data_IF_394136701509
#
_entry.id   IF_394136701509
#
_cell.length_a   1.000
_cell.length_b   1.000
_cell.length_c   1.000
_cell.angle_alpha   90.00
_cell.angle_beta   90.00
_cell.angle_gamma   90.00
#
_symmetry.space_group_name_H-M   'P 1'
#
loop_
_entity.id
_entity.type
_entity.pdbx_description
1 polymer ?
#
# COMPACT_ATOMS: atom_id res chain seq x y z
N UNK A 1 -9.11 -38.69 25.10
CA UNK A 1 -7.62 -37.57 25.17
C UNK A 1 -7.62 -37.08 24.20
N UNK A 2 -8.05 -35.67 24.20
CA UNK A 2 -8.14 -34.43 22.84
C UNK A 2 -6.43 -34.01 22.75
N UNK A 3 -6.18 -33.77 21.83
CA UNK A 3 -4.24 -33.51 21.71
C UNK A 3 -4.85 -31.75 22.55
N UNK A 4 -3.88 -31.39 23.23
CA UNK A 4 -3.87 -29.53 23.76
C UNK A 4 -3.04 -28.71 23.02
N UNK A 5 -3.69 -28.53 22.16
CA UNK A 5 -3.30 -27.02 22.09
C UNK A 5 -2.92 -25.75 22.08
N UNK A 6 -1.57 -26.08 22.52
CA UNK A 6 -0.92 -25.13 23.24
C UNK A 6 -1.03 -23.74 22.28
N UNK A 7 -1.60 -22.50 22.85
CA UNK A 7 -1.48 -21.34 22.22
C UNK A 7 -0.32 -21.10 23.21
N UNK A 8 0.75 -21.10 22.84
CA UNK A 8 1.59 -20.13 23.14
C UNK A 8 1.50 -18.90 22.64
N UNK A 9 0.91 -17.58 22.76
CA UNK A 9 1.37 -16.44 22.20
C UNK A 9 2.35 -16.16 21.86
N UNK A 10 2.65 -15.48 20.88
CA UNK A 10 4.26 -15.48 19.97
C UNK A 10 5.08 -14.51 20.68
N UNK A 11 4.43 -13.89 21.25
CA UNK A 11 4.77 -12.66 22.60
C UNK A 11 5.74 -12.95 23.45
N UNK A 12 5.51 -14.57 24.14
CA UNK A 12 6.67 -15.61 25.07
C UNK A 12 7.96 -15.62 24.33
N UNK A 13 7.82 -15.58 23.22
CA UNK A 13 9.30 -16.15 22.43
C UNK A 13 10.65 -15.18 22.41
N UNK A 14 10.25 -13.51 22.91
CA UNK A 14 11.22 -12.64 22.17
C UNK A 14 11.34 -12.65 20.73
N UNK A 15 11.06 -13.07 19.93
CA UNK A 15 10.94 -13.32 18.55
C UNK A 15 10.73 -11.35 18.16
N UNK A 16 11.89 -10.78 17.41
CA UNK A 16 11.78 -9.28 17.01
C UNK A 16 10.48 -9.57 15.55
N UNK A 17 10.02 -8.68 15.74
CA UNK A 17 8.76 -8.50 14.08
C UNK A 17 9.21 -8.94 12.90
N UNK A 18 10.70 -7.86 12.80
CA UNK A 18 11.23 -8.13 11.44
C UNK A 18 11.96 -9.26 11.28
N UNK A 19 12.12 -10.61 12.54
CA UNK A 19 12.68 -12.00 11.69
C UNK A 19 10.83 -12.96 11.45
N UNK A 20 10.35 -12.33 11.59
CA UNK A 20 8.89 -13.48 10.99
C UNK A 20 9.15 -13.81 9.68
N UNK A 21 8.99 -15.50 9.78
CA UNK A 21 9.11 -15.97 8.09
C UNK A 21 8.30 -17.32 8.64
N UNK A 22 7.88 -18.36 7.49
CA UNK A 22 7.64 -19.14 7.68
C UNK A 22 8.18 -20.10 8.43
N UNK A 23 9.35 -20.04 8.59
CA UNK A 23 10.50 -20.99 9.47
C UNK A 23 10.36 -20.99 10.67
N UNK A 24 9.76 -19.78 11.56
CA UNK A 24 9.88 -19.05 12.59
C UNK A 24 8.28 -18.73 13.19
N UNK A 25 7.60 -18.64 12.32
CA UNK A 25 5.75 -18.62 12.34
C UNK A 25 5.48 -19.51 11.58
N UNK A 26 5.47 -20.83 12.20
CA UNK A 26 4.93 -21.54 11.49
C UNK A 26 3.61 -22.10 11.45
N UNK A 27 2.97 -22.20 9.97
CA UNK A 27 1.56 -22.54 10.35
C UNK A 27 0.91 -24.17 9.81
N UNK A 28 0.80 -25.49 9.84
CA UNK A 28 1.41 -26.55 9.13
C UNK A 28 0.37 -26.76 8.50
N UNK A 29 -1.18 -26.18 8.61
CA UNK A 29 -2.31 -26.67 8.68
C UNK A 29 -2.83 -25.22 7.70
N UNK A 30 -1.84 -24.44 7.42
CA UNK A 30 -2.36 -23.40 6.39
C UNK A 30 -1.18 -22.96 5.33
N UNK A 31 -0.34 -23.23 5.53
CA UNK A 31 1.03 -23.05 4.39
C UNK A 31 1.17 -23.48 3.02
N UNK A 32 0.63 -24.42 2.96
CA UNK A 32 0.43 -24.69 1.61
C UNK A 32 -1.18 -24.07 0.77
N UNK A 33 -2.03 -23.84 1.89
CA UNK A 33 -3.14 -22.97 0.86
C UNK A 33 -2.91 -21.37 0.96
N UNK A 34 -1.89 -20.99 1.65
CA UNK A 34 -1.18 -19.21 1.94
C UNK A 34 -0.34 -19.49 0.73
N UNK A 35 0.21 -20.27 0.27
CA UNK A 35 1.48 -20.54 -0.96
C UNK A 35 0.34 -20.94 -2.42
N UNK A 36 -0.26 -21.39 -2.58
CA UNK A 36 -1.38 -21.44 -3.47
C UNK A 36 -2.22 -20.03 -3.59
N UNK A 37 -2.65 -19.17 -2.68
CA UNK A 37 -2.96 -17.52 -2.49
C UNK A 37 -1.74 -16.95 -3.42
N UNK A 38 -0.56 -17.14 -3.01
CA UNK A 38 0.58 -16.27 -3.83
C UNK A 38 0.87 -16.57 -5.26
N UNK A 39 0.81 -17.82 -5.22
CA UNK A 39 0.50 -18.05 -7.03
C UNK A 39 -0.76 -17.57 -7.57
N UNK A 40 -1.90 -17.81 -6.40
CA UNK A 40 -3.12 -16.68 -7.37
C UNK A 40 -2.94 -14.72 -7.66
N UNK A 41 -2.09 -14.72 -6.53
CA UNK A 41 -1.74 -13.25 -6.50
C UNK A 41 -1.25 -12.86 -7.67
N UNK A 42 -0.10 -13.50 -8.07
CA UNK A 42 1.15 -13.29 -8.91
C UNK A 42 0.48 -13.88 -10.58
N UNK A 43 -0.15 -14.87 -10.46
CA UNK A 43 -0.68 -15.48 -11.54
C UNK A 43 -2.23 -15.60 -12.38
N UNK A 44 -3.00 -14.97 -11.26
CA UNK A 44 -4.38 -14.87 -11.47
C UNK A 44 -5.19 -14.33 -11.67
N UNK A 45 -6.04 -14.01 -10.55
CA UNK A 45 -6.65 -12.80 -10.87
C UNK A 45 -5.97 -11.81 -9.52
N UNK A 46 -5.24 -11.88 -9.16
CA UNK A 46 -4.10 -10.70 -8.78
C UNK A 46 -4.71 -9.95 -7.25
N UNK A 47 -6.24 -10.62 -6.65
CA UNK A 47 -6.04 -9.74 -5.68
C UNK A 47 -6.67 -11.50 -5.03
N UNK A 48 -6.67 -11.30 -3.45
CA UNK A 48 -7.66 -12.39 -2.10
C UNK A 48 -7.78 -11.98 -0.99
N UNK A 49 -8.60 -12.53 -0.40
CA UNK A 49 -8.90 -11.57 0.96
C UNK A 49 -8.88 -13.27 2.36
N UNK A 50 -8.38 -13.56 3.42
CA UNK A 50 -8.11 -14.24 4.59
C UNK A 50 -9.27 -13.48 5.25
N UNK A 51 -10.53 -14.15 5.59
CA UNK A 51 -11.40 -13.65 6.59
C UNK A 51 -11.71 -14.63 7.82
N UNK A 52 -11.83 -14.18 9.11
CA UNK A 52 -12.00 -15.02 10.16
C UNK A 52 -11.45 -14.94 11.37
N UNK A 53 -10.46 -13.98 11.53
CA UNK A 53 -9.18 -13.46 12.35
C UNK A 53 -9.87 -12.48 13.34
N UNK A 54 -9.56 -11.94 14.78
CA UNK A 54 -10.47 -11.53 15.56
C UNK A 54 -9.30 -10.71 16.37
N UNK A 55 -9.31 -9.34 15.54
CA UNK A 55 -8.27 -8.62 15.97
C UNK A 55 -8.32 -8.13 17.49
N UNK A 56 -9.89 -7.83 18.09
CA UNK A 56 -9.77 -7.55 18.96
C UNK A 56 -10.01 -8.40 20.54
N UNK A 57 -9.45 -9.61 20.02
CA UNK A 57 -8.38 -10.84 20.74
C UNK A 57 -7.11 -10.71 20.86
N UNK A 58 -6.53 -9.76 20.06
CA UNK A 58 -4.95 -9.47 20.63
C UNK A 58 -4.32 -8.04 21.17
N UNK A 59 -3.63 -8.24 21.14
CA UNK A 59 -2.69 -6.59 21.51
C UNK A 59 -2.28 -6.16 20.04
N UNK A 60 -1.83 -4.50 20.00
CA UNK A 60 -1.29 -3.92 18.75
C UNK A 60 -0.28 -5.22 18.40
N UNK A 61 0.54 -5.15 19.32
CA UNK A 61 1.88 -6.19 18.74
C UNK A 61 1.34 -7.53 18.06
N UNK A 62 0.67 -7.82 18.80
CA UNK A 62 0.35 -9.42 18.62
C UNK A 62 -0.47 -9.85 17.23
N UNK A 63 -1.84 -8.44 16.94
CA UNK A 63 -2.27 -8.14 15.37
C UNK A 63 -0.95 -7.69 14.70
N UNK A 64 0.01 -7.24 15.01
CA UNK A 64 0.75 -6.97 13.67
C UNK A 64 2.09 -8.30 13.93
N UNK A 65 2.41 -9.33 14.46
CA UNK A 65 2.77 -10.55 14.50
C UNK A 65 2.03 -11.22 13.46
N UNK A 66 0.70 -11.30 13.86
CA UNK A 66 -0.20 -12.45 12.97
C UNK A 66 0.09 -11.71 11.59
N UNK A 67 -0.07 -10.14 11.33
CA UNK A 67 -0.15 -9.43 10.10
C UNK A 67 0.84 -10.40 9.22
N UNK A 68 2.80 -9.88 9.80
CA UNK A 68 3.48 -9.86 9.57
C UNK A 68 3.83 -11.17 9.08
N UNK A 69 3.37 -11.97 10.13
CA UNK A 69 3.40 -13.52 10.16
C UNK A 69 2.79 -14.44 9.08
N UNK A 70 1.48 -14.18 8.93
CA UNK A 70 1.06 -14.58 7.50
C UNK A 70 1.39 -13.90 6.20
N UNK A 71 1.64 -12.66 6.15
CA UNK A 71 2.37 -11.96 4.74
C UNK A 71 3.54 -12.91 4.40
N UNK A 72 4.04 -13.24 5.47
CA UNK A 72 5.42 -13.83 4.99
C UNK A 72 5.06 -14.84 4.34
N UNK A 73 3.95 -15.72 4.04
CA UNK A 73 4.42 -17.00 3.53
C UNK A 73 3.40 -16.29 1.98
N UNK A 74 3.40 -15.05 1.76
CA UNK A 74 3.08 -14.05 0.28
C UNK A 74 4.03 -13.91 -0.70
N UNK A 75 5.09 -13.36 0.44
CA UNK A 75 6.01 -12.46 -0.13
C UNK A 75 7.15 -12.70 1.22
N UNK A 76 8.49 -12.74 0.57
CA UNK A 76 9.95 -12.66 1.50
C UNK A 76 10.28 -11.59 1.83
N UNK A 77 9.98 -10.58 1.20
CA UNK A 77 10.78 -9.03 1.28
C UNK A 77 9.54 -8.02 1.54
N UNK A 78 9.48 -7.27 2.66
CA UNK A 78 8.89 -6.14 3.05
C UNK A 78 9.40 -4.56 2.54
N UNK A 79 8.72 -3.83 1.93
CA UNK A 79 9.30 -2.39 1.30
C UNK A 79 9.10 -1.59 2.58
N UNK A 80 10.01 -0.84 2.70
CA UNK A 80 10.04 0.65 3.74
C UNK A 80 8.94 1.28 2.85
N UNK A 81 8.54 1.77 3.78
CA UNK A 81 6.99 2.80 3.25
C UNK A 81 7.69 4.29 3.83
N UNK A 82 8.05 4.80 4.72
CA UNK A 82 8.17 5.34 5.56
C UNK A 82 10.14 6.02 6.22
N UNK A 83 10.20 6.77 6.48
CA UNK A 83 11.81 7.08 7.05
C UNK A 83 13.06 6.22 6.19
N UNK A 84 13.14 6.71 5.24
CA UNK A 84 13.94 5.53 4.43
C UNK A 84 15.36 5.81 4.33
N UNK A 85 15.45 7.04 5.14
CA UNK A 85 16.81 7.17 5.34
C UNK A 85 17.44 7.42 6.67
N UNK A 86 17.07 7.26 7.83
CA UNK A 86 17.05 6.40 9.64
C UNK A 86 17.03 5.67 9.51
N UNK A 87 17.25 5.73 11.22
CA UNK A 87 16.52 4.18 11.93
C UNK A 87 15.44 3.52 12.11
N UNK A 88 14.12 4.35 11.67
CA UNK A 88 13.27 3.96 12.00
C UNK A 88 11.98 3.92 10.95
N UNK A 89 13.26 3.56 9.58
CA UNK A 89 12.25 3.43 8.28
C UNK A 89 11.08 1.89 8.54
N UNK A 90 10.08 2.22 7.95
CA UNK A 90 9.08 1.37 9.05
C UNK A 90 8.51 0.67 7.56
N UNK A 91 7.95 -0.54 7.81
CA UNK A 91 7.94 -1.40 6.84
C UNK A 91 6.56 -1.66 6.87
N UNK A 92 6.05 -1.50 8.11
CA UNK A 92 4.10 -1.39 8.45
C UNK A 92 3.93 0.00 8.93
N UNK A 93 2.71 -0.40 7.98
CA UNK A 93 2.54 1.91 8.40
C UNK A 93 0.82 1.15 8.58
N UNK A 94 0.23 1.94 9.60
CA UNK A 94 -1.14 2.21 10.32
C UNK A 94 -2.04 3.13 9.18
N UNK A 95 -3.45 2.73 8.26
CA UNK A 95 -4.10 3.19 7.82
C UNK A 95 -5.74 4.14 8.43
N UNK A 96 -5.51 4.76 9.42
CA UNK A 96 -6.71 5.24 10.30
C UNK A 96 -6.36 6.46 10.01
N UNK A 97 -7.44 7.27 10.70
CA UNK A 97 -7.60 8.76 11.75
C UNK A 97 -6.46 8.98 12.86
N UNK A 98 -5.27 9.27 11.78
CA UNK A 98 -3.84 9.45 13.24
C UNK A 98 -4.66 10.83 14.29
N UNK A 99 -5.52 11.33 14.22
CA UNK A 99 -5.64 12.69 14.71
C UNK A 99 -6.57 12.08 16.23
N UNK A 100 -7.09 10.58 16.34
CA UNK A 100 -7.85 10.23 17.03
C UNK A 100 -6.17 9.68 17.96
N UNK A 101 -5.15 9.72 17.90
CA UNK A 101 -4.54 9.40 18.61
C UNK A 101 -3.46 10.02 19.36
N UNK A 102 -3.66 11.50 18.66
CA UNK A 102 -2.63 12.79 19.36
C UNK A 102 -3.45 13.73 19.39
N UNK A 103 -3.79 14.18 20.84
CA UNK A 103 -4.11 15.69 21.08
C UNK A 103 -3.77 16.68 20.34
N UNK A 104 -2.56 17.25 19.79
CA UNK A 104 -2.22 17.53 19.08
C UNK A 104 -1.04 17.78 18.13
N UNK A 105 -1.94 17.10 17.37
CA UNK A 105 -1.56 17.37 15.69
C UNK A 105 -1.23 18.45 15.47
N UNK A 106 -0.46 19.19 15.83
CA UNK A 106 0.08 20.86 15.31
C UNK A 106 -0.43 20.86 13.18
N UNK A 107 -0.88 22.09 13.06
CA UNK A 107 -1.62 21.94 11.99
C UNK A 107 -0.61 21.65 10.90
N UNK A 108 0.84 22.13 11.22
CA UNK A 108 1.24 21.73 9.77
C UNK A 108 1.81 20.31 9.98
N UNK A 109 1.75 19.26 10.23
CA UNK A 109 2.32 17.80 10.24
C UNK A 109 1.47 17.30 8.86
N UNK A 110 2.54 16.73 7.77
CA UNK A 110 1.73 16.17 6.56
C UNK A 110 1.28 15.07 7.22
N UNK A 111 -0.38 14.61 6.71
CA UNK A 111 -0.56 13.34 6.98
C UNK A 111 -0.98 12.82 5.09
N UNK A 112 -0.26 11.55 5.20
CA UNK A 112 -0.84 10.55 4.07
C UNK A 112 -1.91 10.66 3.72
N UNK A 113 -2.67 10.47 2.64
CA UNK A 113 -4.04 10.28 2.27
C UNK A 113 -4.58 9.02 3.08
N UNK A 114 -4.13 7.81 3.26
CA UNK A 114 -4.18 6.73 4.01
C UNK A 114 -4.43 6.98 5.85
N UNK A 115 -3.95 8.23 6.28
CA UNK A 115 -4.22 8.83 7.92
C UNK A 115 -4.88 9.65 8.05
N UNK A 116 -5.96 9.84 6.80
CA UNK A 116 -6.72 11.07 6.73
C UNK A 116 -8.25 10.65 6.46
N UNK A 117 -9.11 10.76 6.88
CA UNK A 117 -10.94 10.81 6.79
C UNK A 117 -11.63 10.90 5.17
N UNK A 118 -10.39 11.73 4.59
CA UNK A 118 -10.80 12.10 3.21
C UNK A 118 -11.14 11.16 2.35
N UNK A 119 -11.68 10.53 1.42
CA UNK A 119 -11.61 10.05 -0.17
C UNK A 119 -9.90 9.98 -0.21
N UNK A 120 -9.95 8.58 -1.15
CA UNK A 120 -8.18 8.23 -1.59
C UNK A 120 -9.00 7.77 -3.15
N UNK A 121 -8.08 8.74 -4.14
CA UNK A 121 -8.67 7.89 -5.74
C UNK A 121 -7.78 6.96 -5.74
N UNK A 122 -8.21 5.88 -7.13
CA UNK A 122 -7.46 5.06 -7.70
C UNK A 122 -6.24 5.39 -7.47
N UNK A 123 -5.34 4.76 -7.30
CA UNK A 123 -4.18 4.44 -7.38
C UNK A 123 -3.24 3.64 -7.02
N UNK A 124 -2.23 3.29 -7.59
CA UNK A 124 -0.94 2.32 -7.32
C UNK A 124 0.08 2.76 -6.18
N UNK A 125 0.46 1.84 -5.02
CA UNK A 125 1.16 2.34 -3.97
C UNK A 125 2.77 2.22 -4.97
N UNK A 126 3.58 2.63 -3.77
CA UNK A 126 5.12 2.37 -4.29
C UNK A 126 5.26 1.12 -3.77
N UNK A 127 5.64 -0.16 -4.60
CA UNK A 127 6.06 -1.52 -4.53
C UNK A 127 5.16 -2.35 -5.25
N UNK A 128 5.30 -3.76 -4.93
CA UNK A 128 5.03 -4.86 -6.28
C UNK A 128 3.67 -5.01 -5.15
N UNK A 129 3.66 -5.69 -4.26
CA UNK A 129 1.94 -5.80 -3.90
C UNK A 129 1.86 -5.39 -2.51
N UNK A 130 0.44 -5.58 -2.03
CA UNK A 130 -0.55 -4.63 -1.00
C UNK A 130 -0.70 -5.57 -0.14
N UNK A 131 -0.53 -5.51 1.36
CA UNK A 131 -1.40 -6.52 2.04
C UNK A 131 -2.51 -5.20 3.25
N UNK A 132 -3.64 -5.13 3.61
CA UNK A 132 -4.02 -4.72 4.35
C UNK A 132 -5.10 -5.82 4.90
N UNK A 133 -4.52 -5.25 6.75
CA UNK A 133 -5.25 -6.09 7.98
C UNK A 133 -6.48 -5.19 8.68
N UNK A 134 -6.97 -5.53 8.53
CA UNK A 134 -8.68 -4.79 9.10
C UNK A 134 -8.73 -5.07 10.77
N UNK A 135 -8.62 -4.11 11.44
CA UNK A 135 -9.03 -4.25 13.12
C UNK A 135 -9.96 -3.49 13.10
N UNK A 136 -10.50 -2.82 12.97
CA UNK A 136 -11.67 -2.11 13.02
C UNK A 136 -12.59 -1.45 11.42
N UNK A 137 -13.77 -1.15 11.44
CA UNK A 137 -14.21 -0.41 10.52
C UNK A 137 -14.60 0.40 10.52
N UNK A 138 -14.91 1.76 10.18
CA UNK A 138 -15.23 3.31 10.33
C UNK A 138 -17.05 2.80 10.85
N UNK A 139 -17.55 3.99 11.45
CA UNK A 139 -19.00 3.68 11.57
C UNK A 139 -19.87 4.17 10.34
N UNK A 140 -19.56 5.19 8.99
CA UNK A 140 -19.73 5.06 8.13
C UNK A 140 -19.06 5.12 6.88
N UNK A 141 -19.19 4.69 5.64
CA UNK A 141 -17.58 5.03 4.62
C UNK A 141 -16.60 4.13 4.81
N UNK A 142 -15.71 4.33 3.90
CA UNK A 142 -14.12 3.65 4.50
C UNK A 142 -14.05 2.71 3.66
N UNK A 143 -15.15 2.02 2.50
CA UNK A 143 -14.68 0.94 1.82
C UNK A 143 -13.91 1.05 0.86
N UNK A 144 -13.13 -0.01 0.37
CA UNK A 144 -12.13 -0.58 -0.32
C UNK A 144 -12.54 -0.60 -1.79
N UNK A 145 -12.45 -0.39 -2.58
CA UNK A 145 -12.55 -0.87 -3.87
C UNK A 145 -11.14 -1.16 -4.67
N UNK A 146 -11.22 -2.19 -5.58
CA UNK A 146 -10.32 -2.42 -6.67
C UNK A 146 -10.59 -2.20 -7.97
N UNK A 147 -9.69 -2.13 -9.20
CA UNK A 147 -10.04 -2.31 -10.09
C UNK A 147 -8.54 -3.16 -11.12
N UNK A 148 -9.36 -3.75 -12.25
CA UNK A 148 -7.94 -4.20 -13.09
C UNK A 148 -7.51 -3.28 -13.78
N UNK A 149 -6.65 -3.31 -14.27
CA UNK A 149 -5.38 -2.42 -15.21
C UNK A 149 -5.82 -3.03 -16.36
N UNK A 150 -5.91 -4.35 -16.46
CA UNK A 150 -6.30 -4.92 -17.47
C UNK A 150 -7.92 -4.53 -18.31
N UNK A 151 -8.32 -4.29 -17.14
CA UNK A 151 -9.49 -3.95 -18.04
C UNK A 151 -9.65 -2.85 -18.32
N UNK A 152 -9.44 -1.98 -17.59
CA UNK A 152 -9.64 -0.32 -17.81
C UNK A 152 -8.56 -0.16 -19.39
N UNK A 153 -7.27 -0.68 -19.46
CA UNK A 153 -6.57 -1.07 -20.83
C UNK A 153 -7.38 -1.43 -21.85
N UNK A 154 -8.58 -2.36 -21.65
CA UNK A 154 -9.04 -3.13 -22.67
C UNK A 154 -9.97 -2.05 -23.26
N UNK A 155 -10.64 -1.43 -21.93
CA UNK A 155 -11.46 -0.14 -22.18
C UNK A 155 -11.56 0.72 -22.53
N UNK A 156 -10.20 1.37 -22.58
CA UNK A 156 -9.72 2.34 -23.45
C UNK A 156 -8.69 2.18 -24.86
N UNK A 157 -8.17 1.24 -24.74
CA UNK A 157 -8.06 0.99 -25.93
C UNK A 157 -9.13 0.04 -27.27
N UNK A 158 -10.03 0.09 -26.80
CA UNK A 158 -11.46 0.31 -27.51
C UNK A 158 -11.75 1.68 -27.72
N UNK A 159 -11.99 2.63 -26.77
CA UNK A 159 -12.92 3.61 -26.61
C UNK A 159 -12.26 4.85 -26.93
N UNK A 160 -11.01 4.96 -26.83
CA UNK A 160 -9.39 6.13 -26.35
C UNK A 160 -8.60 5.79 -26.44
N UNK A 161 -8.04 5.06 -27.58
CA UNK A 161 -6.77 4.72 -27.63
C UNK A 161 -5.57 5.31 -27.92
N UNK A 162 -6.03 6.99 -27.77
CA UNK A 162 -4.78 8.09 -27.43
C UNK A 162 -4.70 8.33 -25.76
N UNK A 163 -5.31 7.82 -25.31
CA UNK A 163 -4.97 7.84 -23.45
C UNK A 163 -4.05 6.63 -23.34
N UNK A 164 -3.95 5.56 -23.75
CA UNK A 164 -3.11 4.87 -23.69
C UNK A 164 -1.82 4.98 -24.10
N UNK A 165 -1.52 6.15 -25.89
CA UNK A 165 -0.74 6.02 -26.46
C UNK A 165 0.36 7.80 -25.31
N UNK A 166 -0.50 8.52 -24.55
CA UNK A 166 -0.04 9.24 -23.57
C UNK A 166 0.30 8.98 -22.86
N UNK A 167 -0.21 7.58 -21.85
CA UNK A 167 0.16 6.96 -20.48
C UNK A 167 1.60 6.06 -21.11
N UNK A 168 1.80 5.52 -22.47
CA UNK A 168 2.96 5.25 -22.82
C UNK A 168 3.99 6.22 -22.71
N UNK A 169 3.92 7.40 -23.10
CA UNK A 169 5.03 8.10 -22.99
C UNK A 169 5.72 8.77 -21.51
N UNK A 170 6.86 9.06 -21.59
CA UNK A 170 7.46 9.62 -20.38
C UNK A 170 6.56 10.56 -19.41
N UNK A 171 6.54 10.64 -18.45
CA UNK A 171 5.89 11.74 -17.37
C UNK A 171 7.26 12.12 -16.83
N UNK A 172 6.89 13.42 -16.38
CA UNK A 172 7.86 13.95 -15.27
C UNK A 172 7.44 14.11 -14.17
N UNK A 173 7.91 12.54 -13.32
CA UNK A 173 7.21 12.58 -11.75
C UNK A 173 8.22 13.31 -10.73
N UNK A 174 7.68 14.06 -9.90
CA UNK A 174 8.26 14.82 -8.89
C UNK A 174 8.60 13.67 -7.60
N UNK A 175 9.47 13.39 -7.35
CA UNK A 175 10.25 12.92 -5.91
C UNK A 175 9.40 13.42 -4.64
N UNK A 176 8.63 12.52 -3.88
CA UNK A 176 8.44 13.54 -2.40
C UNK A 176 9.41 14.58 -1.79
N UNK A 177 9.11 15.76 -1.55
CA UNK A 177 9.89 16.54 -0.80
C UNK A 177 10.25 15.89 0.74
N UNK A 178 11.85 15.70 0.41
CA UNK A 178 11.80 15.53 2.41
C UNK A 178 12.90 17.20 3.09
N UNK A 179 12.41 17.92 2.78
CA UNK A 179 13.45 19.27 2.70
C UNK A 179 14.44 19.49 2.08
N UNK A 180 14.76 18.75 0.73
CA UNK A 180 15.91 19.24 -0.12
C UNK A 180 15.55 20.48 -1.05
N UNK A 181 16.08 21.37 -0.99
CA UNK A 181 16.13 22.29 -1.61
C UNK A 181 16.43 22.19 -3.10
N UNK A 182 17.04 21.03 -3.32
CA UNK A 182 17.07 20.18 -4.88
C UNK A 182 16.18 19.83 -5.58
N UNK A 183 15.58 20.14 -7.02
CA UNK A 183 14.45 19.46 -7.63
C UNK A 183 14.96 18.16 -7.74
N UNK A 184 14.59 17.30 -7.14
CA UNK A 184 14.32 15.53 -7.72
C UNK A 184 13.47 15.43 -8.33
N UNK A 185 12.73 14.92 -9.56
CA UNK A 185 12.57 14.31 -10.33
C UNK A 185 12.81 13.35 -11.19
N UNK A 186 12.13 12.63 -11.73
CA UNK A 186 12.15 11.19 -13.16
C UNK A 186 11.96 11.86 -13.95
N UNK A 187 11.39 11.05 -15.07
CA UNK A 187 10.86 10.17 -16.32
C UNK A 187 10.52 8.81 -16.26
N UNK A 188 9.22 8.62 -15.85
CA UNK A 188 8.73 7.54 -16.34
C UNK A 188 7.51 6.88 -16.71
N UNK A 189 7.09 6.12 -17.99
CA UNK A 189 5.87 6.14 -17.89
C UNK A 189 4.63 5.74 -17.29
N UNK A 190 3.49 5.89 -17.33
CA UNK A 190 2.79 5.57 -16.40
C UNK A 190 2.06 3.75 -16.67
N UNK A 191 2.10 3.74 -17.83
CA UNK A 191 1.46 2.06 -18.07
C UNK A 191 2.82 1.48 -19.23
N UNK A 192 2.90 0.11 -18.51
CA UNK A 192 4.39 -0.51 -19.20
C UNK A 192 4.03 -2.00 -19.93
N UNK A 193 4.64 -2.54 -21.03
CA UNK A 193 3.94 -3.87 -21.31
C UNK A 193 5.35 -4.55 -21.06
N UNK A 194 6.01 -5.29 -20.40
CA UNK A 194 6.86 -6.20 -19.73
C UNK A 194 6.37 -7.60 -19.64
N UNK A 195 7.16 -8.72 -20.55
CA UNK A 195 6.79 -9.94 -20.30
C UNK A 195 5.61 -10.36 -20.50
N UNK A 196 4.60 -9.76 -21.42
CA UNK A 196 3.28 -10.08 -21.31
C UNK A 196 2.50 -9.62 -20.95
N UNK A 197 2.79 -8.97 -19.55
CA UNK A 197 2.06 -8.33 -18.39
C UNK A 197 2.02 -6.63 -18.40
N UNK A 198 0.85 -5.75 -18.48
CA UNK A 198 0.82 -4.67 -18.54
C UNK A 198 1.12 -4.67 -16.66
N UNK A 199 1.75 -3.60 -16.85
CA UNK A 199 2.23 -3.05 -15.26
C UNK A 199 1.44 -1.60 -15.56
N UNK A 200 1.35 -1.13 -14.35
CA UNK A 200 0.75 0.41 -14.10
C UNK A 200 1.84 0.76 -12.96
N UNK A 201 1.71 2.36 -12.95
CA UNK A 201 2.40 3.04 -11.90
C UNK A 201 1.48 4.37 -12.16
N UNK A 202 0.65 4.64 -11.30
CA UNK A 202 -0.59 5.47 -11.17
C UNK A 202 -0.56 6.40 -9.84
N UNK A 203 0.20 7.47 -9.89
CA UNK A 203 -0.36 8.06 -8.60
C UNK A 203 -0.28 9.62 -9.30
N UNK A 204 -1.02 10.57 -8.72
CA UNK A 204 -2.02 11.71 -9.23
C UNK A 204 -0.98 12.53 -8.54
N UNK A 205 -0.32 12.65 -7.15
CA UNK A 205 0.03 13.36 -6.45
C UNK A 205 1.54 13.58 -6.47
N UNK A 206 2.34 12.58 -7.50
CA UNK A 206 3.96 13.06 -7.84
C UNK A 206 3.42 13.79 -9.06
N UNK A 207 1.99 13.63 -10.27
CA UNK A 207 2.31 14.27 -11.65
C UNK A 207 1.61 15.79 -11.42
N UNK A 208 0.99 15.70 -10.62
CA UNK A 208 0.13 17.17 -10.47
C UNK A 208 0.28 17.61 -8.95
N UNK A 209 0.64 17.11 -7.59
CA UNK A 209 0.78 17.94 -6.36
C UNK A 209 -0.21 17.77 -5.98
N UNK A 210 -0.70 18.33 -4.41
CA UNK A 210 -1.86 18.12 -3.36
C UNK A 210 -1.13 19.72 -3.10
N UNK A 211 -2.31 19.77 -2.27
CA UNK A 211 -2.25 21.18 -1.12
C UNK A 211 -1.24 20.91 0.05
N UNK A 212 -0.93 20.23 0.46
CA UNK A 212 0.03 19.84 1.28
C UNK A 212 1.64 19.84 0.63
N UNK A 213 1.46 18.92 -0.71
CA UNK A 213 2.82 18.89 -1.38
C UNK A 213 2.89 19.47 -2.75
N UNK A 214 3.06 20.60 -2.90
CA UNK A 214 2.74 21.23 -4.30
C UNK A 214 3.25 20.96 -5.15
N UNK A 215 2.92 20.66 -6.57
CA UNK A 215 3.91 20.46 -7.90
C UNK A 215 5.31 21.71 -7.51
N UNK A 216 6.30 21.27 -7.63
CA UNK A 216 7.35 22.34 -7.62
C UNK A 216 7.37 23.45 -9.26
N UNK A 217 7.57 24.80 -8.94
CA UNK A 217 7.29 25.59 -10.42
C UNK A 217 8.45 25.45 -11.32
N UNK A 218 9.56 24.69 -10.75
CA UNK A 218 10.03 24.41 -11.74
C UNK A 218 10.14 23.55 -13.42
N UNK A 219 9.36 22.31 -12.48
CA UNK A 219 8.66 21.51 -13.06
C UNK A 219 7.76 21.42 -14.49
N UNK A 220 7.64 21.01 -15.57
CA UNK A 220 6.22 21.44 -16.38
C UNK A 220 5.11 21.07 -16.47
N UNK A 221 4.22 22.14 -15.87
CA UNK A 221 2.55 21.83 -16.20
C UNK A 221 2.30 20.44 -16.64
N UNK A 222 1.22 20.02 -16.45
CA UNK A 222 0.56 19.03 -17.32
C UNK A 222 0.18 19.48 -18.64
N UNK A 223 0.22 18.58 -19.48
CA UNK A 223 -0.05 19.35 -21.24
C UNK A 223 -1.98 18.95 -20.93
N UNK A 224 -2.74 19.94 -21.41
CA UNK A 224 -4.18 19.92 -21.81
C UNK A 224 -4.57 18.30 -22.13
N UNK A 225 -3.48 17.21 -22.86
CA UNK A 225 -3.83 15.89 -23.23
C UNK A 225 -3.75 15.21 -22.33
N UNK A 226 -2.56 15.43 -21.14
CA UNK A 226 -2.57 14.52 -20.44
C UNK A 226 -3.02 14.57 -18.57
N UNK A 227 -3.89 15.87 -19.01
CA UNK A 227 -4.74 15.81 -18.01
C UNK A 227 -6.10 15.55 -18.41
N UNK A 228 -6.66 15.36 -19.38
CA UNK A 228 -7.40 15.31 -20.10
C UNK A 228 -7.49 12.76 -20.31
N UNK A 229 -6.38 12.81 -20.53
CA UNK A 229 -6.27 11.87 -20.38
C UNK A 229 -5.96 10.45 -18.92
N UNK A 230 -5.67 11.66 -18.09
CA UNK A 230 -5.94 11.16 -16.73
C UNK A 230 -7.18 11.04 -16.08
N UNK A 231 -7.54 11.84 -16.48
CA UNK A 231 -9.71 12.00 -16.13
C UNK A 231 -10.03 11.11 -16.62
N UNK A 232 -10.00 10.84 -18.02
CA UNK A 232 -10.31 9.62 -18.79
C UNK A 232 -10.00 8.39 -18.44
N UNK A 233 -9.03 8.10 -17.59
CA UNK A 233 -8.48 7.11 -17.20
C UNK A 233 -9.30 6.78 -15.87
N UNK A 234 -9.60 7.88 -14.86
CA UNK A 234 -10.42 7.62 -13.71
C UNK A 234 -11.26 7.08 -13.33
N UNK A 235 -12.33 7.76 -14.68
CA UNK A 235 -13.61 7.57 -15.09
C UNK A 235 -13.88 6.38 -15.46
N UNK A 236 -13.00 5.53 -16.38
CA UNK A 236 -13.17 4.05 -16.53
C UNK A 236 -12.30 3.27 -15.62
N UNK A 237 -10.91 3.58 -14.75
CA UNK A 237 -10.88 2.94 -13.42
C UNK A 237 -12.38 2.56 -12.67
N UNK A 238 -13.28 3.78 -12.26
CA UNK A 238 -14.12 4.03 -11.54
C UNK A 238 -15.70 2.99 -12.31
N UNK A 239 -15.71 3.35 -13.00
CA UNK A 239 -17.29 2.30 -13.66
C UNK A 239 -16.45 0.80 -13.87
N UNK A 240 -15.17 0.48 -13.60
CA UNK A 240 -14.94 -0.82 -13.66
C UNK A 240 -14.33 -1.26 -12.30
N UNK A 241 -14.54 -1.00 -11.16
CA UNK A 241 -14.31 -1.15 -9.98
C UNK A 241 -15.32 -1.77 -9.02
N UNK A 242 -14.46 -2.65 -8.28
CA UNK A 242 -15.24 -4.01 -7.47
C UNK A 242 -14.62 -3.06 -5.84
N UNK A 243 -16.13 -2.97 -5.24
CA UNK A 243 -16.35 -2.92 -3.67
C UNK A 243 -15.73 -4.12 -3.23
N UNK A 244 -14.53 -4.30 -2.22
CA UNK A 244 -14.41 -5.59 -1.15
C UNK A 244 -15.62 -5.28 -0.31
N UNK A 245 -16.20 -6.27 0.35
CA UNK A 245 -16.66 -6.47 1.55
C UNK A 245 -16.00 -6.60 2.78
N UNK A 246 -15.50 -5.62 3.49
CA UNK A 246 -14.34 -5.62 4.45
C UNK A 246 -15.55 -5.98 6.02
N UNK A 247 -14.85 -6.46 6.71
CA UNK A 247 -14.93 -6.82 8.25
C UNK A 247 -13.56 -7.11 8.89
N UNK A 248 -14.02 -5.95 10.18
CA UNK A 248 -12.71 -6.79 11.11
C UNK A 248 -12.19 -8.04 10.96
N UNK A 249 -11.06 -8.64 11.21
CA UNK A 249 -10.31 -9.50 10.95
C UNK A 249 -10.43 -9.82 9.44
N UNK A 250 -10.67 -8.87 8.09
CA UNK A 250 -10.39 -9.69 7.08
C UNK A 250 -8.63 -8.86 6.71
N UNK A 251 -8.13 -9.78 6.07
CA UNK A 251 -6.75 -9.32 5.56
C UNK A 251 -6.88 -9.75 4.05
N UNK A 252 -6.66 -8.25 3.53
CA UNK A 252 -6.91 -8.33 2.17
C UNK A 252 -5.26 -8.11 1.21
N UNK A 253 -5.05 -8.88 0.24
CA UNK A 253 -4.17 -8.98 -0.65
C UNK A 253 -4.43 -8.53 -1.92
N UNK A 254 -3.52 -8.12 -2.30
CA UNK A 254 -3.79 -7.27 -4.08
C UNK A 254 -2.50 -7.44 -4.62
N UNK A 255 -2.14 -7.36 -6.06
CA UNK A 255 -0.87 -7.23 -7.10
C UNK A 255 -0.99 -5.73 -7.24
N UNK A 256 -0.14 -5.04 -7.03
CA UNK A 256 -0.12 -3.29 -6.61
C UNK A 256 0.10 -2.81 -8.45
N UNK A 257 0.74 -3.74 -8.73
CA UNK A 257 1.51 -3.84 -10.65
C UNK A 257 0.17 -3.50 -11.12
N UNK A 258 -1.39 -4.35 -11.14
CA UNK A 258 -1.97 -4.98 -12.12
C UNK A 258 -3.12 -4.84 -11.35
N UNK A 259 -3.21 -3.89 -10.46
CA UNK A 259 -4.57 -3.81 -9.56
C UNK A 259 -4.70 -2.02 -9.43
N UNK A 260 -5.20 -1.35 -9.64
CA UNK A 260 -5.54 0.10 -8.90
C UNK A 260 -6.71 -0.17 -8.13
N UNK A 261 -6.24 0.42 -6.73
CA UNK A 261 -7.06 0.47 -5.04
C UNK A 261 -7.28 1.91 -4.98
N UNK A 262 -8.54 2.12 -4.20
CA UNK A 262 -8.98 3.31 -3.79
C UNK A 262 -10.10 2.74 -2.09
N UNK A 263 -10.37 3.86 -1.85
CA UNK A 263 -11.01 3.93 -0.32
C UNK A 263 -12.03 5.54 -0.54
N UNK A 264 -13.45 5.10 -0.52
CA UNK A 264 -14.22 6.33 -0.02
C UNK A 264 -13.71 7.09 1.29
N UNK A 265 -14.49 7.97 1.36
CA UNK A 265 -14.41 8.96 2.73
C UNK A 265 -14.94 7.88 3.60
N UNK A 266 -14.85 8.36 4.99
CA UNK A 266 -15.41 7.73 6.16
C UNK A 266 -15.27 8.56 7.04
N UNK A 267 -16.35 8.19 8.09
CA UNK A 267 -16.80 9.12 9.28
C UNK A 267 -16.49 7.81 10.43
N UNK A 268 -15.70 7.88 11.62
CA UNK A 268 -15.26 7.25 12.76
C UNK A 268 -16.57 7.89 13.66
N UNK A 269 -16.62 6.56 14.45
CA UNK A 269 -17.70 6.81 16.03
C UNK A 269 -16.67 7.17 16.76
N UNK A 270 -17.58 7.15 18.31
CA UNK A 270 -17.05 7.90 19.34
C UNK A 270 -16.53 6.34 20.03
N UNK A 271 -17.02 5.40 19.73
CA UNK A 271 -16.38 3.91 20.28
C UNK A 271 -15.06 3.44 19.39
N UNK A 272 -14.19 2.77 20.00
CA UNK A 272 -12.58 2.68 19.33
C UNK A 272 -12.88 1.47 18.34
N UNK A 273 -14.26 0.66 18.76
CA UNK A 273 -14.59 -0.68 17.97
C UNK A 273 -15.43 -0.25 16.31
N UNK A 274 -15.75 1.11 16.64
CA UNK A 274 -15.83 2.12 15.07
C UNK A 274 -15.16 2.90 14.77
N UNK A 275 -13.97 2.86 14.93
CA UNK A 275 -12.78 4.18 14.54
C UNK A 275 -12.15 3.08 13.25
N UNK A 276 -12.20 3.83 12.13
CA UNK A 276 -11.56 2.55 11.10
C UNK A 276 -9.70 2.65 11.52
N UNK A 277 -9.20 1.24 11.77
CA UNK A 277 -7.99 0.79 11.68
C UNK A 277 -7.59 -0.55 11.02
N UNK A 278 -6.86 -0.03 9.73
CA UNK A 278 -6.28 -0.87 9.32
C UNK A 278 -4.61 -1.14 9.58
N UNK A 279 -3.55 -2.02 9.45
CA UNK A 279 -2.26 -1.73 9.08
C UNK A 279 -2.18 -1.86 7.61
N UNK A 280 -0.59 -1.69 6.96
CA UNK A 280 -0.44 -1.93 5.81
C UNK A 280 0.64 -2.19 5.74
N UNK A 281 1.05 -3.30 4.64
CA UNK A 281 2.59 -4.10 4.10
C UNK A 281 2.26 -3.97 2.93
N UNK A 282 3.72 -3.41 2.38
CA UNK A 282 3.85 -3.14 0.87
C UNK A 282 4.74 -4.78 1.04
N UNK A 283 4.81 -5.61 0.03
CA UNK A 283 5.99 -6.45 -0.39
C UNK A 283 6.37 -7.56 -1.55
N UNK A 284 7.28 -7.82 -1.30
CA UNK A 284 7.57 -8.65 -2.97
C UNK A 284 7.90 -10.45 -2.51
N UNK A 285 7.62 -11.11 -3.34
CA UNK A 285 8.10 -12.45 -3.73
C UNK A 285 9.24 -12.40 -4.69
N UNK A 286 10.50 -12.86 -4.18
CA UNK A 286 11.20 -12.84 -4.43
C UNK A 286 11.16 -13.91 -5.86
N UNK A 287 10.34 -15.16 -5.70
CA UNK A 287 10.47 -15.95 -6.57
C UNK A 287 9.24 -16.01 -7.85
N UNK A 288 8.23 -15.39 -7.76
CA UNK A 288 6.52 -14.77 -8.24
C UNK A 288 6.46 -13.67 -8.15
N UNK A 289 7.16 -12.75 -8.09
CA UNK A 289 7.53 -11.28 -8.17
C UNK A 289 7.46 -11.27 -9.57
N UNK A 290 6.54 -9.72 -9.62
CA UNK A 290 7.08 -9.56 -11.66
C UNK A 290 8.19 -8.71 -11.95
N UNK A 291 8.99 -8.59 -13.04
CA UNK A 291 10.04 -8.03 -13.22
C UNK A 291 9.29 -6.32 -13.45
N UNK A 292 10.40 -5.40 -13.00
CA UNK A 292 10.22 -4.35 -12.71
C UNK A 292 10.32 -3.72 -13.81
N UNK A 293 9.56 -2.82 -14.34
CA UNK A 293 10.78 -1.84 -15.70
C UNK A 293 11.51 -0.69 -14.94
N UNK A 294 12.80 -1.07 -16.06
CA UNK A 294 14.06 -0.41 -15.95
C UNK A 294 13.55 1.19 -14.94
N UNK A 295 12.66 1.89 -15.53
CA UNK A 295 12.85 2.95 -14.92
C UNK A 295 12.41 3.03 -13.84
N UNK A 296 11.33 2.41 -13.05
CA UNK A 296 11.23 2.34 -11.72
C UNK A 296 12.45 1.14 -10.79
N UNK A 297 13.46 1.02 -11.57
CA UNK A 297 14.09 0.23 -10.72
C UNK A 297 14.82 0.33 -9.61
N UNK A 298 15.27 2.20 -9.29
CA UNK A 298 15.87 2.90 -8.39
C UNK A 298 15.15 2.72 -7.11
N UNK A 299 13.53 2.91 -7.59
CA UNK A 299 12.81 3.45 -6.31
C UNK A 299 12.45 1.86 -5.72
N UNK A 300 12.65 1.21 -6.78
CA UNK A 300 12.45 -0.65 -6.27
C UNK A 300 13.15 -0.80 -5.20
N UNK A 301 14.59 -0.75 -5.84
CA UNK A 301 15.80 -0.98 -4.95
C UNK A 301 15.85 -0.42 -3.94
N UNK A 302 15.59 1.12 -3.61
CA UNK A 302 15.51 1.87 -2.38
C UNK A 302 14.52 1.01 -1.57
N UNK A 303 13.00 0.71 -1.83
CA UNK A 303 12.34 0.05 -0.91
C UNK A 303 12.25 -1.18 -0.43
N UNK A 304 13.36 -1.88 -1.28
CA UNK A 304 13.44 -3.51 -0.77
C UNK A 304 15.09 -4.09 -0.72
N UNK A 305 16.39 -3.09 -0.78
CA UNK A 305 17.24 -3.40 -0.74
C UNK A 305 17.97 -2.53 0.57
N UNK A 306 17.23 -3.63 1.98
CA UNK A 306 17.43 -3.13 2.85
C UNK A 306 17.85 -4.67 4.25
N UNK A 307 18.59 -4.83 4.76
CA UNK A 307 18.30 -5.52 5.83
C UNK A 307 17.47 -5.70 6.54
N UNK A 308 17.13 -7.00 7.31
CA UNK A 308 15.46 -6.93 7.94
C UNK A 308 15.30 -6.42 9.14
N UNK A 309 16.74 -6.21 9.93
CA UNK A 309 16.87 -5.53 11.24
C UNK A 309 16.54 -4.10 11.07
N UNK A 310 16.38 -3.37 9.19
CA UNK A 310 16.17 -2.37 9.25
C UNK A 310 14.70 -1.62 9.50
N UNK A 311 13.91 -3.05 9.31
CA UNK A 311 12.51 -2.70 9.21
C UNK A 311 11.80 -2.36 10.59
N UNK A 312 11.19 -1.33 11.14
CA UNK A 312 10.43 -1.04 11.94
C UNK A 312 9.03 -1.11 11.55
N UNK A 313 8.36 -1.33 12.63
CA UNK A 313 7.04 -2.16 12.83
C UNK A 313 6.03 -1.56 14.52
N UNK A 314 5.55 0.27 14.21
CA UNK A 314 5.18 0.71 15.16
C UNK A 314 3.85 0.27 15.83
N UNK A 315 3.95 0.37 17.28
CA UNK A 315 2.22 -0.49 17.60
C UNK A 315 1.74 0.48 17.70
N UNK A 316 1.66 1.90 17.49
CA UNK A 316 0.34 2.32 17.43
C UNK A 316 0.83 3.46 16.04
N UNK A 317 -0.57 4.07 15.66
CA UNK A 317 -0.66 4.78 14.78
C UNK A 317 0.38 6.18 14.86
N UNK A 318 0.72 6.88 13.87
CA UNK A 318 1.07 8.04 14.51
C UNK A 318 1.42 9.06 12.94
N UNK A 319 1.44 10.26 12.73
CA UNK A 319 1.52 10.99 11.34
C UNK A 319 2.80 10.91 10.91
N UNK A 320 2.98 10.49 9.33
CA UNK A 320 3.84 10.81 8.54
C UNK A 320 4.48 11.74 9.09
N UNK A 321 5.86 11.19 9.97
CA UNK A 321 7.15 12.77 9.96
C UNK A 321 7.57 13.15 8.46
N UNK A 322 7.31 13.46 7.89
CA UNK A 322 7.74 14.71 7.21
C UNK A 322 8.19 15.77 7.50
N UNK A 323 9.59 15.36 8.28
CA UNK A 323 9.96 16.53 8.92
C UNK A 323 10.15 17.63 7.72
N UNK A 324 9.43 18.81 7.86
CA UNK A 324 9.85 19.88 6.57
C UNK A 324 10.77 20.58 7.30
N UNK A 325 11.18 20.56 8.21
CA UNK A 325 12.49 21.22 9.32
C UNK A 325 13.43 19.90 9.10
N UNK A 326 14.70 20.41 8.11
CA UNK A 326 16.00 19.57 8.75
C UNK A 326 15.89 19.59 10.17
N UNK A 327 16.68 18.48 10.94
CA UNK A 327 16.69 18.96 12.33
C UNK A 327 18.15 19.19 11.60
N UNK A 328 19.00 20.12 11.83
CA UNK A 328 20.30 20.69 12.13
C UNK A 328 20.89 19.80 13.15
#
# INVERSE_FOLDING_TARGET
>A
MGPNCNKRPVSESGLEVHALSPEVFPLPSLQARLREFARGLHQGHGFFTIRGLKPNSFSSKDNIIIHVGIASYIGDKRALQQNYYNAQAEALSHACDVKQYKDNTQEDVFLAPGNETIAVGFHSDNGDNVSLYCWSTAEQGGELYLSSAWMVYNELALKSPDVLRIFTQCWQWQDSRTGDEKLRSHMAPIIYFLNNRLVINYQKRPLRGSKQEPRDCRLDPLSREQEAALAAFDRVTAENAICLEQEPGDMHFFNNLALLHSRSAFRDGKDQAVQRHLTRLIFRNSELGWEIPRDLLPYWSKYYDHAREMEHFPEEPHPWAFSLSGHD
#
